data_IF_521982762373
#
_entry.id   IF_521982762373
#
_cell.length_a   1.000
_cell.length_b   1.000
_cell.length_c   1.000
_cell.angle_alpha   90.00
_cell.angle_beta   90.00
_cell.angle_gamma   90.00
#
_symmetry.space_group_name_H-M   'P 1'
#
loop_
_entity.id
_entity.type
_entity.pdbx_description
1 polymer ?
#
# COMPACT_ATOMS: atom_id res chain seq x y z
N UNK A 1 10.27 2.81 -11.71
CA UNK A 1 9.85 2.23 -10.73
C UNK A 1 8.97 0.77 -10.42
N UNK A 2 8.51 -0.15 -9.38
CA UNK A 2 7.87 -0.73 -9.43
C UNK A 2 6.12 0.06 -9.72
N UNK A 3 5.50 -0.60 -10.74
CA UNK A 3 4.21 -0.06 -11.03
C UNK A 3 3.23 -0.55 -10.28
N UNK A 4 3.96 -1.65 -8.77
CA UNK A 4 2.58 -1.91 -7.87
C UNK A 4 2.62 -0.62 -6.80
N UNK A 5 3.85 0.15 -7.03
CA UNK A 5 3.92 1.31 -5.70
C UNK A 5 2.86 2.35 -6.49
N UNK A 6 2.39 2.63 -7.79
CA UNK A 6 1.50 3.54 -7.83
C UNK A 6 -0.23 2.99 -7.58
N UNK A 7 0.06 1.65 -7.56
CA UNK A 7 -0.99 1.17 -7.99
C UNK A 7 -1.35 0.96 -5.78
N UNK A 8 -0.31 0.81 -5.11
CA UNK A 8 -0.63 0.85 -3.79
C UNK A 8 -1.55 2.10 -3.32
N UNK A 9 -0.78 3.00 -3.94
CA UNK A 9 -1.04 4.14 -3.49
C UNK A 9 -2.57 4.80 -3.84
N UNK A 10 -3.00 4.16 -4.94
CA UNK A 10 -4.45 4.58 -5.53
C UNK A 10 -5.09 4.05 -4.62
N UNK A 11 -5.08 3.10 -3.92
CA UNK A 11 -5.50 2.44 -2.76
C UNK A 11 -5.44 2.88 -1.14
N UNK A 12 -4.90 3.36 -0.94
CA UNK A 12 -4.51 4.44 0.28
C UNK A 12 -5.31 4.99 0.86
N UNK A 13 -5.89 6.06 -0.14
CA UNK A 13 -7.10 6.80 0.51
C UNK A 13 -7.92 6.82 -0.57
N UNK A 14 -9.34 6.43 -0.17
CA UNK A 14 -10.27 6.46 -0.52
C UNK A 14 -10.38 5.56 -1.86
N UNK A 15 -9.45 5.27 -3.04
CA UNK A 15 -9.70 3.73 -3.84
C UNK A 15 -9.97 4.71 -5.20
N UNK A 16 -9.43 4.16 -6.41
CA UNK A 16 -10.33 4.25 -7.74
C UNK A 16 -11.46 3.36 -7.62
N UNK A 17 -12.25 3.49 -8.72
CA UNK A 17 -13.41 2.86 -9.01
C UNK A 17 -13.02 1.23 -8.70
N UNK A 18 -14.00 0.19 -8.81
CA UNK A 18 -13.84 -1.24 -8.90
C UNK A 18 -13.10 -1.34 -10.36
N UNK A 19 -13.89 -1.00 -11.57
CA UNK A 19 -14.11 -1.41 -12.99
C UNK A 19 -12.46 -0.90 -13.08
N UNK A 20 -11.40 0.30 -12.62
CA UNK A 20 -10.04 0.89 -12.74
C UNK A 20 -9.63 -0.80 -12.54
N UNK A 21 -9.82 -1.33 -11.34
CA UNK A 21 -8.61 -2.30 -10.72
C UNK A 21 -9.15 -3.60 -11.32
N UNK A 22 -10.26 -3.81 -11.77
CA UNK A 22 -10.65 -4.83 -12.83
C UNK A 22 -9.79 -5.10 -14.09
N UNK A 23 -9.96 -4.12 -14.84
CA UNK A 23 -9.38 -3.57 -16.13
C UNK A 23 -8.01 -3.67 -16.06
N UNK A 24 -7.12 -2.95 -14.92
CA UNK A 24 -5.66 -2.99 -14.82
C UNK A 24 -5.38 -4.49 -14.32
N UNK A 25 -5.91 -5.27 -13.72
CA UNK A 25 -5.56 -7.00 -13.41
C UNK A 25 -6.03 -7.70 -14.48
N UNK A 26 -6.75 -7.36 -15.61
CA UNK A 26 -6.89 -7.84 -16.96
C UNK A 26 -6.01 -7.70 -17.89
N UNK A 27 -5.31 -6.34 -17.90
CA UNK A 27 -4.09 -5.96 -19.13
C UNK A 27 -2.98 -6.14 -18.23
N UNK A 28 -2.55 -6.24 -17.18
CA UNK A 28 -1.52 -6.71 -16.17
C UNK A 28 -1.30 -7.35 -15.07
N UNK A 29 -2.16 -8.59 -15.16
CA UNK A 29 -2.12 -9.52 -13.62
C UNK A 29 -1.11 -9.47 -12.58
N UNK A 30 -1.21 -8.90 -11.58
CA UNK A 30 -0.91 -9.05 -10.23
C UNK A 30 -0.08 -10.20 -9.52
N UNK A 31 1.05 -10.04 -9.38
CA UNK A 31 2.01 -11.34 -8.88
C UNK A 31 0.82 -11.75 -7.45
N UNK A 32 1.27 -12.66 -7.02
CA UNK A 32 0.74 -13.23 -5.73
C UNK A 32 1.03 -12.69 -4.60
N UNK A 33 1.94 -11.89 -4.19
CA UNK A 33 2.83 -11.47 -3.10
C UNK A 33 2.45 -10.21 -3.48
N UNK A 34 1.67 -9.48 -4.00
CA UNK A 34 1.06 -7.97 -4.20
C UNK A 34 0.26 -7.37 -2.69
N UNK A 35 -0.33 -8.42 -2.17
CA UNK A 35 -1.12 -7.72 -1.07
C UNK A 35 -0.11 -7.62 0.46
N UNK A 36 1.40 -8.64 0.12
CA UNK A 36 2.15 -7.96 1.38
C UNK A 36 3.21 -7.01 0.59
N UNK A 37 3.60 -6.57 -0.65
CA UNK A 37 4.02 -5.61 -0.96
C UNK A 37 3.46 -3.70 -1.11
N UNK A 38 1.92 -3.90 -1.54
CA UNK A 38 1.27 -3.26 -1.47
C UNK A 38 1.34 -2.49 0.55
N UNK A 39 1.29 -3.36 1.52
CA UNK A 39 1.42 -2.90 2.69
C UNK A 39 2.76 -2.25 2.77
N UNK A 40 3.87 -2.77 2.33
CA UNK A 40 5.12 -2.14 2.35
C UNK A 40 5.43 -1.10 1.41
N UNK A 41 4.40 -0.72 0.35
CA UNK A 41 4.88 0.72 -0.54
C UNK A 41 3.93 1.25 0.07
N UNK A 42 2.75 1.12 0.50
CA UNK A 42 1.61 1.91 1.57
C UNK A 42 2.28 2.46 2.68
N UNK A 43 3.23 1.69 3.68
CA UNK A 43 4.45 1.97 4.83
C UNK A 43 4.75 3.30 4.47
N UNK A 44 5.96 3.50 3.52
CA UNK A 44 6.23 4.86 3.13
C UNK A 44 5.35 5.95 2.89
N UNK A 45 4.12 5.64 2.19
CA UNK A 45 3.90 6.48 2.27
C UNK A 45 3.14 7.65 3.73
N UNK A 46 2.49 6.11 4.34
CA UNK A 46 2.55 6.77 5.75
C UNK A 46 2.99 7.02 7.09
N UNK A 47 4.59 6.89 6.75
CA UNK A 47 5.60 7.66 6.97
C UNK A 47 5.92 9.39 6.63
N UNK A 48 5.52 9.24 5.23
CA UNK A 48 5.80 10.45 4.69
C UNK A 48 4.51 11.40 5.44
N UNK A 49 3.55 10.76 5.49
CA UNK A 49 2.65 11.67 5.91
C UNK A 49 2.93 12.04 7.11
N UNK A 50 3.29 11.18 8.47
CA UNK A 50 3.51 11.20 9.60
C UNK A 50 4.55 12.19 9.46
N UNK A 51 5.77 12.28 8.79
CA UNK A 51 6.90 13.63 8.87
C UNK A 51 5.92 14.64 8.32
N UNK A 52 4.87 15.07 7.46
CA UNK A 52 4.67 16.19 6.95
C UNK A 52 3.61 16.49 7.54
N UNK A 53 2.38 15.44 8.45
CA UNK A 53 1.17 15.67 8.93
C UNK A 53 0.83 15.42 10.11
N UNK A 54 2.39 14.94 10.69
CA UNK A 54 2.00 14.71 11.84
C UNK A 54 1.58 13.55 12.76
N UNK A 55 1.35 13.34 14.20
CA UNK A 55 1.14 11.92 14.99
C UNK A 55 -0.24 10.90 14.61
N UNK A 56 -0.81 11.67 14.02
CA UNK A 56 -2.39 10.86 13.60
C UNK A 56 -1.94 9.74 12.36
N UNK A 57 -1.06 9.39 12.16
CA UNK A 57 0.05 8.54 11.35
C UNK A 57 0.50 7.39 11.88
N UNK A 58 0.55 7.97 13.51
CA UNK A 58 1.77 7.02 14.16
C UNK A 58 1.80 5.56 14.10
N UNK A 59 0.39 5.42 14.53
CA UNK A 59 -0.37 4.52 14.99
C UNK A 59 -0.24 3.12 13.45
N UNK A 60 -0.56 4.20 12.23
CA UNK A 60 -1.42 3.34 11.06
C UNK A 60 0.46 2.95 10.93
N UNK A 61 1.45 3.84 10.99
CA UNK A 61 2.73 3.07 10.57
C UNK A 61 3.33 2.10 11.33
N UNK A 62 2.87 2.14 12.72
CA UNK A 62 3.05 0.87 13.85
C UNK A 62 2.26 -0.48 12.85
N UNK A 63 1.14 0.05 12.95
CA UNK A 63 0.23 -0.99 12.80
C UNK A 63 1.02 -2.21 10.97
N UNK A 64 1.22 -1.23 10.09
CA UNK A 64 1.79 -1.69 9.22
C UNK A 64 3.28 -2.18 9.33
N UNK A 65 3.98 -1.91 9.61
CA UNK A 65 5.04 -2.41 10.21
C UNK A 65 5.11 -3.60 10.90
N UNK A 66 4.30 -3.77 12.38
CA UNK A 66 3.86 -5.04 12.59
C UNK A 66 3.12 -5.92 12.15
N UNK A 67 2.51 -5.79 11.14
CA UNK A 67 2.27 -6.71 9.56
C UNK A 67 2.87 -7.23 8.84
N UNK A 68 3.94 -6.12 8.71
CA UNK A 68 4.90 -6.91 7.65
C UNK A 68 5.99 -7.78 8.35
N UNK A 69 6.19 -7.27 9.90
CA UNK A 69 7.20 -7.92 10.37
C UNK A 69 6.47 -9.91 10.64
N UNK A 70 5.50 -9.86 10.29
CA UNK A 70 4.50 -10.80 11.10
C UNK A 70 4.50 -11.55 9.69
N UNK A 71 5.13 -11.09 8.35
CA UNK A 71 4.87 -12.25 7.21
C UNK A 71 6.59 -12.70 7.02
N UNK A 72 7.47 -12.46 8.07
CA UNK A 72 8.86 -12.97 7.93
C UNK A 72 9.05 -14.40 8.82
N UNK A 73 7.76 -14.66 9.38
CA UNK A 73 7.88 -15.63 10.29
C UNK A 73 6.97 -16.60 9.84
#
# INVERSE_FOLDING_TARGET
GDRETDLAMTELFGGFSTTFYAAYREAYPLDPGYKTRKTLYNLYHILNHLNLFGKNYLHQAEQMMNKLLAEIH
#
